data_IF_018535765550
#
_entry.id   IF_018535765550
#
_cell.length_a   1.000
_cell.length_b   1.000
_cell.length_c   1.000
_cell.angle_alpha   90.00
_cell.angle_beta   90.00
_cell.angle_gamma   90.00
#
_symmetry.space_group_name_H-M   'P 1'
#
loop_
_entity.id
_entity.type
_entity.pdbx_description
1 polymer ?
#
# COMPACT_ATOMS: atom_id res chain seq x y z
N UNK A 1 -11.62 37.99 -6.44
CA UNK A 1 -12.08 38.83 -8.18
C UNK A 1 -11.53 37.75 -8.87
N UNK A 2 -11.91 38.13 -10.48
CA UNK A 2 -11.70 37.66 -11.72
C UNK A 2 -10.80 37.82 -12.22
N UNK A 3 -9.47 36.63 -12.46
CA UNK A 3 -8.41 36.86 -13.69
C UNK A 3 -8.52 35.84 -14.57
N UNK A 4 -8.00 36.82 -15.24
CA UNK A 4 -7.54 35.83 -16.77
C UNK A 4 -6.28 35.39 -16.97
N UNK A 5 -6.19 34.17 -17.30
CA UNK A 5 -5.15 33.17 -17.38
C UNK A 5 -4.94 32.86 -18.88
N UNK A 6 -4.01 32.65 -19.53
CA UNK A 6 -4.07 31.91 -20.81
C UNK A 6 -4.17 30.39 -20.60
N UNK A 7 -5.23 29.86 -21.70
CA UNK A 7 -5.09 28.29 -21.44
C UNK A 7 -3.78 27.59 -21.99
N UNK A 8 -2.91 27.79 -22.50
CA UNK A 8 -1.58 27.34 -22.87
C UNK A 8 -0.47 27.21 -20.95
N UNK A 9 -0.74 28.36 -20.42
CA UNK A 9 -0.15 28.36 -18.89
C UNK A 9 -0.87 27.97 -17.89
N UNK A 10 -2.67 28.00 -17.93
CA UNK A 10 -3.65 27.49 -17.11
C UNK A 10 -2.74 25.95 -16.67
N UNK A 11 -3.16 25.63 -15.48
CA UNK A 11 -2.78 24.61 -14.63
C UNK A 11 -4.28 23.23 -15.21
N UNK A 12 -3.80 22.00 -14.75
CA UNK A 12 -4.59 21.09 -15.53
C UNK A 12 -5.93 21.17 -14.63
N UNK A 13 -5.72 21.48 -12.83
CA UNK A 13 -7.18 22.09 -12.43
C UNK A 13 -7.99 22.91 -12.50
N UNK A 14 -7.27 24.17 -12.74
CA UNK A 14 -8.26 25.28 -13.63
C UNK A 14 -8.99 25.41 -14.81
N UNK A 15 -7.90 24.19 -15.73
CA UNK A 15 -8.62 23.98 -17.32
C UNK A 15 -10.39 23.09 -16.69
N UNK A 16 -10.14 22.01 -15.66
CA UNK A 16 -11.42 21.10 -15.25
C UNK A 16 -12.28 22.01 -14.28
N UNK A 17 -11.74 22.92 -13.53
CA UNK A 17 -12.65 23.76 -13.20
C UNK A 17 -13.44 24.66 -13.70
N UNK A 18 -12.60 25.21 -14.79
CA UNK A 18 -13.38 26.07 -16.10
C UNK A 18 -14.01 25.18 -16.95
N UNK A 19 -13.40 24.14 -17.77
CA UNK A 19 -14.64 23.05 -18.53
C UNK A 19 -15.87 22.64 -17.92
N UNK A 20 -16.01 22.55 -16.26
CA UNK A 20 -16.99 22.18 -15.57
C UNK A 20 -18.08 23.49 -15.19
N UNK A 21 -17.36 24.62 -15.27
CA UNK A 21 -18.64 25.48 -14.20
C UNK A 21 -18.87 26.33 -15.80
N UNK A 22 -18.03 26.47 -16.74
CA UNK A 22 -18.39 27.48 -17.86
C UNK A 22 -18.59 27.16 -19.08
N UNK A 23 -18.61 25.83 -19.14
CA UNK A 23 -18.29 25.09 -20.50
C UNK A 23 -19.56 23.59 -20.22
N UNK A 24 -19.53 23.32 -18.70
CA UNK A 24 -20.52 22.37 -18.68
C UNK A 24 -20.12 21.39 -19.14
N UNK A 25 -18.19 20.47 -19.58
CA UNK A 25 -17.96 19.20 -20.03
C UNK A 25 -17.57 18.63 -18.28
N UNK A 26 -18.10 17.53 -18.26
CA UNK A 26 -18.06 16.70 -17.42
C UNK A 26 -16.66 15.99 -17.68
N UNK A 27 -15.58 16.10 -17.68
CA UNK A 27 -14.54 15.14 -17.91
C UNK A 27 -13.84 14.25 -16.86
N UNK A 28 -13.36 13.36 -16.64
CA UNK A 28 -12.64 12.86 -15.56
C UNK A 28 -11.25 13.01 -15.43
N UNK A 29 -11.17 12.86 -13.95
CA UNK A 29 -9.93 13.73 -13.49
C UNK A 29 -8.75 13.65 -14.00
N UNK A 30 -8.60 12.46 -14.57
CA UNK A 30 -7.04 11.13 -15.04
C UNK A 30 -6.94 11.76 -16.94
N UNK A 31 -7.83 12.69 -17.18
CA UNK A 31 -7.36 13.56 -18.52
C UNK A 31 -6.48 13.80 -18.91
N UNK A 32 -5.85 13.80 -20.31
CA UNK A 32 -4.42 14.41 -20.03
C UNK A 32 -4.73 16.24 -20.30
N UNK A 33 -3.56 16.53 -20.15
CA UNK A 33 -4.03 18.51 -19.96
C UNK A 33 -3.94 18.82 -21.12
N UNK A 34 -3.42 18.36 -22.16
CA UNK A 34 -3.34 18.59 -23.69
C UNK A 34 -4.54 17.86 -24.04
N UNK A 35 -5.72 16.84 -23.80
CA UNK A 35 -6.79 16.75 -24.34
C UNK A 35 -8.09 17.50 -23.64
N UNK A 36 -7.67 18.11 -22.61
CA UNK A 36 -8.54 19.18 -21.84
C UNK A 36 -7.91 20.62 -22.67
N UNK A 37 -7.29 20.75 -23.00
CA UNK A 37 -6.46 21.95 -23.62
C UNK A 37 -7.31 22.42 -24.91
N UNK A 38 -7.13 21.24 -25.83
CA UNK A 38 -8.23 20.80 -26.86
C UNK A 38 -9.30 21.01 -26.82
N UNK A 39 -9.97 20.33 -26.05
CA UNK A 39 -11.72 20.24 -26.03
C UNK A 39 -11.99 21.96 -25.98
N UNK A 40 -10.98 22.82 -24.53
CA UNK A 40 -11.57 24.28 -24.23
C UNK A 40 -11.11 25.22 -25.31
N UNK A 41 -10.07 24.65 -26.00
CA UNK A 41 -9.92 25.65 -27.39
C UNK A 41 -11.00 25.75 -28.18
N UNK A 42 -11.74 24.09 -28.44
CA UNK A 42 -12.75 24.56 -29.55
C UNK A 42 -13.98 24.94 -28.93
N UNK A 43 -14.48 24.56 -28.24
CA UNK A 43 -15.47 25.14 -26.87
C UNK A 43 -15.72 26.63 -26.68
N UNK A 44 -14.55 27.67 -26.57
CA UNK A 44 -14.05 28.79 -26.33
C UNK A 44 -13.01 29.27 -27.01
N UNK A 45 -13.80 29.87 -28.01
CA UNK A 45 -12.88 31.31 -28.99
C UNK A 45 -11.36 32.32 -28.42
N UNK A 46 -11.89 32.12 -27.02
CA UNK A 46 -10.22 32.80 -26.73
C UNK A 46 -9.05 32.32 -26.00
N UNK A 47 -8.26 32.88 -26.20
CA UNK A 47 -7.00 31.95 -25.52
C UNK A 47 -6.63 32.05 -23.87
N UNK A 48 -7.88 32.42 -23.01
CA UNK A 48 -7.58 32.76 -21.83
C UNK A 48 -8.79 32.57 -21.19
N UNK A 49 -8.99 31.93 -19.99
CA UNK A 49 -9.78 31.73 -19.02
C UNK A 49 -9.90 31.96 -18.20
N UNK A 50 -11.75 32.57 -17.86
CA UNK A 50 -11.56 33.29 -16.76
C UNK A 50 -11.45 32.54 -15.32
N UNK A 51 -10.58 32.39 -14.12
CA UNK A 51 -10.40 31.95 -12.99
C UNK A 51 -11.04 32.96 -12.23
N UNK A 52 -11.92 32.08 -11.48
CA UNK A 52 -12.46 33.16 -10.43
C UNK A 52 -11.13 32.61 -9.74
N UNK A 53 -10.75 33.98 -8.87
CA UNK A 53 -10.09 33.68 -7.72
C UNK A 53 -10.59 33.96 -6.33
N UNK A 54 -11.15 32.99 -5.98
CA UNK A 54 -11.00 32.19 -4.93
C UNK A 54 -9.78 32.45 -4.34
N UNK A 55 -9.01 33.28 -3.68
CA UNK A 55 -7.83 33.99 -2.85
C UNK A 55 -6.53 32.86 -3.28
N UNK A 56 -5.34 33.14 -3.53
CA UNK A 56 -4.86 32.06 -3.54
C UNK A 56 -4.59 30.87 -3.24
N UNK A 57 -4.77 29.44 -3.81
CA UNK A 57 -4.60 28.63 -3.48
C UNK A 57 -3.36 28.28 -2.97
N UNK A 58 -3.20 28.73 -1.87
CA UNK A 58 -2.33 27.98 -1.11
C UNK A 58 -2.75 26.55 -1.54
N UNK A 59 -1.43 25.39 -2.07
CA UNK A 59 -1.95 24.23 -2.11
C UNK A 59 -2.49 23.69 -1.10
N UNK A 60 -3.69 22.99 -1.54
CA UNK A 60 -4.44 22.03 -0.88
C UNK A 60 -2.98 21.09 -0.53
N UNK A 61 -1.92 21.41 -0.06
CA UNK A 61 -1.95 20.91 0.96
C UNK A 61 -2.77 21.04 2.16
N UNK A 62 -3.61 19.59 2.58
CA UNK A 62 -4.11 20.20 3.70
C UNK A 62 -3.26 20.48 4.64
N UNK A 63 -2.96 19.79 6.13
CA UNK A 63 -1.40 19.01 6.54
C UNK A 63 -1.22 18.11 5.48
N UNK A 64 -0.24 18.28 4.51
CA UNK A 64 0.71 17.87 4.08
C UNK A 64 1.06 17.32 5.55
N UNK A 65 1.19 16.50 5.75
CA UNK A 65 2.44 16.08 6.58
C UNK A 65 3.41 16.51 6.95
N UNK A 66 3.95 17.43 7.87
CA UNK A 66 5.16 18.05 8.00
C UNK A 66 6.14 17.14 7.29
N UNK A 67 7.44 17.51 6.41
CA UNK A 67 8.00 16.57 6.10
C UNK A 67 8.92 15.96 7.68
N UNK A 68 8.76 15.00 7.40
CA UNK A 68 8.60 14.11 9.52
C UNK A 68 9.97 14.57 9.26
N UNK A 69 10.83 15.65 10.16
CA UNK A 69 11.78 16.07 11.23
C UNK A 69 11.43 14.38 11.56
N UNK A 70 12.80 13.77 11.43
CA UNK A 70 13.40 12.60 11.71
C UNK A 70 13.25 12.24 13.03
N UNK A 71 12.35 13.18 13.92
CA UNK A 71 11.70 13.55 15.27
C UNK A 71 10.54 12.71 15.02
N UNK A 72 9.70 12.70 14.17
CA UNK A 72 8.47 12.26 14.08
C UNK A 72 8.06 10.84 13.25
N UNK A 73 9.13 9.88 13.35
CA UNK A 73 8.77 8.06 12.83
C UNK A 73 8.43 7.67 13.87
N UNK A 74 7.39 7.37 13.36
CA UNK A 74 6.91 6.11 14.14
C UNK A 74 7.66 5.24 14.52
N UNK A 75 8.23 4.78 16.00
CA UNK A 75 9.19 3.81 16.74
C UNK A 75 9.23 2.87 15.35
N UNK A 76 10.60 2.44 15.13
CA UNK A 76 10.75 1.87 13.81
C UNK A 76 10.55 0.30 14.25
N UNK A 77 9.25 -0.13 13.55
CA UNK A 77 8.55 -1.32 13.88
C UNK A 77 10.12 -2.60 13.75
N UNK A 78 10.49 -3.24 14.93
CA UNK A 78 11.29 -3.85 14.41
C UNK A 78 10.88 -4.59 12.95
N UNK A 79 11.71 -4.68 11.89
CA UNK A 79 11.77 -5.89 10.70
C UNK A 79 12.16 -7.38 10.74
N UNK A 80 11.80 -8.21 10.58
CA UNK A 80 12.24 -9.76 10.08
C UNK A 80 12.43 -9.84 8.61
N UNK A 81 13.75 -10.02 8.28
CA UNK A 81 13.96 -11.11 6.97
C UNK A 81 13.53 -12.37 6.68
N UNK A 82 12.23 -12.79 6.12
CA UNK A 82 11.98 -13.75 6.18
C UNK A 82 12.19 -14.57 4.36
N UNK A 83 12.28 -15.68 4.50
CA UNK A 83 11.72 -16.46 3.00
C UNK A 83 11.35 -18.10 3.36
N UNK A 84 9.57 -18.14 3.05
CA UNK A 84 9.02 -19.17 2.92
C UNK A 84 9.13 -19.96 1.83
N UNK A 85 9.55 -21.14 2.14
CA UNK A 85 9.44 -22.26 1.41
C UNK A 85 8.51 -22.80 0.35
N UNK A 86 8.69 -22.41 -0.87
CA UNK A 86 7.79 -22.97 -1.77
C UNK A 86 7.64 -24.71 -1.70
N UNK A 87 6.15 -25.28 -1.54
CA UNK A 87 5.90 -26.64 -1.14
C UNK A 87 5.74 -27.27 -2.06
N UNK A 88 5.58 -28.41 -2.72
CA UNK A 88 4.70 -29.28 -3.52
C UNK A 88 3.35 -29.41 -3.16
N UNK A 89 3.04 -29.23 -1.74
CA UNK A 89 1.25 -29.26 -1.78
C UNK A 89 0.42 -28.30 -2.86
N UNK A 90 -0.92 -28.92 -2.49
CA UNK A 90 -2.03 -27.98 -3.24
C UNK A 90 -1.80 -26.51 -2.42
N UNK A 91 -1.80 -25.60 -3.25
CA UNK A 91 -1.48 -23.93 -2.55
C UNK A 91 0.00 -23.78 -2.11
N UNK A 92 1.02 -24.73 -2.33
CA UNK A 92 2.33 -24.58 -1.97
C UNK A 92 2.96 -23.71 -2.51
N UNK A 93 2.63 -22.69 -4.06
CA UNK A 93 3.14 -21.18 -4.24
C UNK A 93 2.16 -20.07 -3.71
N UNK A 94 0.93 -20.38 -3.48
CA UNK A 94 0.56 -19.01 -3.13
C UNK A 94 0.38 -18.60 -1.83
N UNK A 95 0.61 -16.79 -1.84
CA UNK A 95 1.35 -16.37 -0.46
C UNK A 95 0.32 -16.62 0.83
N UNK A 96 0.96 -16.28 1.44
CA UNK A 96 0.54 -17.25 2.90
C UNK A 96 0.01 -15.53 3.51
N UNK A 97 -1.52 -16.00 3.94
CA UNK A 97 -2.56 -14.95 4.77
C UNK A 97 -2.17 -15.11 5.99
N UNK A 98 -1.48 -13.85 6.76
CA UNK A 98 -0.95 -14.29 8.24
C UNK A 98 -2.07 -12.31 8.60
N UNK A 99 -2.60 -12.77 9.79
CA UNK A 99 -3.61 -11.39 10.74
C UNK A 99 -3.24 -11.74 11.70
N UNK A 100 -2.99 -10.01 11.94
CA UNK A 100 -2.26 -9.25 13.33
C UNK A 100 -3.25 -8.61 13.62
N UNK A 101 -4.26 -8.19 14.46
CA UNK A 101 -4.91 -7.75 15.19
C UNK A 101 -5.99 -7.26 14.25
N UNK A 102 -6.68 -8.26 13.10
CA UNK A 102 -7.48 -7.66 12.33
C UNK A 102 -6.96 -7.10 10.97
N UNK A 103 -5.68 -6.89 10.64
CA UNK A 103 -4.90 -7.12 9.49
C UNK A 103 -4.34 -7.88 9.37
N UNK A 104 -4.30 -8.32 7.76
CA UNK A 104 -3.84 -9.41 7.02
C UNK A 104 -2.92 -8.60 5.77
N UNK A 105 -1.74 -9.52 5.95
CA UNK A 105 -0.76 -9.50 5.49
C UNK A 105 -0.50 -10.73 4.48
N UNK A 106 -0.46 -10.74 3.05
CA UNK A 106 -0.19 -11.55 2.11
C UNK A 106 1.54 -11.76 1.97
N UNK A 107 2.38 -12.79 2.24
CA UNK A 107 3.57 -12.69 2.16
C UNK A 107 3.57 -13.86 1.05
N UNK A 108 4.20 -13.61 0.04
CA UNK A 108 4.81 -14.25 -1.18
C UNK A 108 5.87 -15.22 -0.45
N UNK A 109 5.67 -16.62 -1.23
CA UNK A 109 6.60 -17.72 -1.14
C UNK A 109 8.07 -17.50 -2.04
N UNK A 110 9.01 -17.94 -1.67
CA UNK A 110 9.84 -18.53 -2.60
C UNK A 110 10.51 -17.13 -2.56
N UNK A 111 10.27 -15.78 -1.82
CA UNK A 111 10.93 -14.67 -2.14
C UNK A 111 11.61 -14.02 -0.60
N UNK A 112 12.46 -13.12 -0.78
CA UNK A 112 12.78 -12.64 0.64
C UNK A 112 12.28 -11.39 0.74
N UNK A 113 11.36 -11.72 2.02
CA UNK A 113 10.54 -10.49 2.62
C UNK A 113 10.70 -9.86 3.85
N UNK A 114 10.84 -8.39 3.81
CA UNK A 114 11.10 -7.93 5.38
C UNK A 114 9.80 -7.45 5.71
N UNK A 115 8.91 -7.81 6.94
CA UNK A 115 8.09 -8.75 7.69
C UNK A 115 7.99 -7.94 9.14
N UNK A 116 7.03 -7.01 9.77
CA UNK A 116 7.06 -6.30 10.94
C UNK A 116 7.40 -7.94 12.04
N UNK A 117 8.02 -7.50 12.94
CA UNK A 117 8.24 -8.78 13.94
C UNK A 117 7.11 -9.24 14.68
N UNK A 118 5.60 -8.80 14.47
CA UNK A 118 4.80 -9.11 15.08
C UNK A 118 4.02 -10.08 14.37
N UNK A 119 4.19 -9.98 12.93
CA UNK A 119 3.91 -10.80 12.07
C UNK A 119 4.75 -12.51 11.30
N UNK A 120 6.41 -11.96 12.50
CA UNK A 120 6.79 -12.93 12.15
C UNK A 120 6.82 -14.46 13.62
N UNK A 121 5.67 -12.96 14.43
CA UNK A 121 5.87 -14.28 16.04
C UNK A 121 4.78 -15.21 15.94
N UNK A 122 3.73 -14.58 14.94
CA UNK A 122 2.08 -15.38 14.35
C UNK A 122 2.77 -16.39 13.77
N UNK A 123 3.60 -16.42 12.59
CA UNK A 123 4.09 -17.32 12.02
C UNK A 123 5.11 -18.33 12.44
N UNK A 124 5.97 -17.71 13.31
CA UNK A 124 6.75 -18.75 14.34
C UNK A 124 6.00 -19.38 15.20
N UNK A 125 4.60 -19.12 15.60
CA UNK A 125 3.84 -19.91 16.54
C UNK A 125 2.18 -20.51 15.96
N UNK A 126 2.75 -20.22 14.58
CA UNK A 126 1.74 -20.97 13.68
C UNK A 126 1.75 -22.39 13.71
N UNK A 127 1.67 -23.44 14.52
CA UNK A 127 1.69 -25.03 14.43
C UNK A 127 0.91 -25.77 14.10
N UNK A 128 0.99 -26.48 13.32
CA UNK A 128 -0.38 -27.60 13.16
C UNK A 128 0.17 -29.07 13.92
N UNK A 129 -0.76 -29.93 14.29
CA UNK A 129 -0.71 -30.90 14.67
C UNK A 129 -0.77 -32.02 13.46
N UNK A 130 -0.26 -33.22 13.45
CA UNK A 130 0.40 -34.32 12.84
C UNK A 130 0.20 -35.27 13.54
N UNK A 131 -0.82 -36.20 13.22
CA UNK A 131 -0.71 -37.39 13.63
C UNK A 131 -0.01 -38.67 12.26
N UNK A 132 1.01 -39.45 13.26
CA UNK A 132 1.89 -40.37 12.67
C UNK A 132 0.93 -42.06 12.47
N UNK A 133 0.46 -42.32 11.51
CA UNK A 133 0.18 -44.12 11.32
C UNK A 133 1.32 -44.74 12.04
N UNK A 134 0.58 -45.67 13.26
CA UNK A 134 1.59 -46.82 14.17
C UNK A 134 1.51 -48.12 12.80
N UNK A 135 2.74 -48.54 13.14
CA UNK A 135 2.92 -49.99 12.55
C UNK A 135 1.85 -50.74 12.07
N UNK A 136 1.14 -50.99 13.22
CA UNK A 136 -0.02 -52.12 13.57
C UNK A 136 -1.49 -51.56 12.68
N UNK A 137 -1.35 -50.69 11.96
CA UNK A 137 -2.54 -49.62 11.31
C UNK A 137 -3.15 -48.62 12.05
N UNK A 138 -3.22 -48.80 13.09
CA UNK A 138 -3.42 -47.65 14.17
C UNK A 138 -3.21 -46.21 14.00
N UNK A 139 -3.46 -45.44 14.49
CA UNK A 139 -3.43 -44.06 14.59
C UNK A 139 -2.70 -43.30 15.89
N UNK A 140 -1.29 -42.87 16.07
CA UNK A 140 -0.60 -42.23 16.97
C UNK A 140 -1.41 -41.09 17.70
N UNK A 141 -1.95 -41.65 18.83
CA UNK A 141 -2.73 -40.90 19.69
C UNK A 141 -1.83 -39.57 20.13
N UNK A 142 -0.33 -39.64 20.47
CA UNK A 142 0.19 -38.85 20.50
C UNK A 142 0.50 -37.87 19.14
N UNK A 143 0.08 -36.46 19.34
CA UNK A 143 0.38 -35.84 18.06
C UNK A 143 1.56 -34.82 18.15
N UNK A 144 2.49 -34.87 17.08
CA UNK A 144 3.49 -34.14 16.92
C UNK A 144 3.20 -32.64 16.31
N UNK A 145 3.85 -31.57 16.76
CA UNK A 145 3.75 -30.00 16.24
C UNK A 145 4.78 -30.33 15.35
N UNK A 146 4.17 -29.62 14.30
CA UNK A 146 5.25 -29.14 13.21
C UNK A 146 4.71 -27.23 12.71
N UNK A 147 5.66 -27.02 12.48
CA UNK A 147 5.71 -25.31 11.69
C UNK A 147 4.13 -25.49 10.55
N UNK A 148 3.53 -25.15 10.71
CA UNK A 148 2.44 -24.78 9.39
C UNK A 148 3.07 -24.05 7.85
N UNK A 149 3.70 -23.67 8.24
CA UNK A 149 4.56 -22.73 7.16
C UNK A 149 6.08 -22.63 7.30
N UNK A 150 7.01 -23.82 7.35
CA UNK A 150 8.50 -23.66 7.31
C UNK A 150 8.99 -22.29 6.16
N UNK A 151 9.93 -21.53 7.52
CA UNK A 151 10.51 -20.62 6.72
C UNK A 151 11.48 -20.39 7.24
N UNK A 152 12.62 -19.30 6.65
CA UNK A 152 13.83 -19.70 7.33
C UNK A 152 14.22 -17.92 7.44
N UNK A 153 14.88 -17.69 8.58
CA UNK A 153 14.90 -16.28 8.90
C UNK A 153 16.55 -15.56 8.26
N UNK A 154 16.42 -14.68 7.39
CA UNK A 154 17.38 -14.35 6.83
C UNK A 154 18.39 -12.81 7.55
N UNK A 155 17.90 -12.64 8.04
CA UNK A 155 18.24 -11.26 8.89
C UNK A 155 17.13 -10.47 10.50
N UNK A 156 17.42 -11.20 11.57
CA UNK A 156 16.58 -10.60 12.67
C UNK A 156 17.77 -9.68 13.06
N UNK A 157 16.88 -8.33 12.65
CA UNK A 157 17.86 -7.60 13.73
C UNK A 157 16.58 -6.89 15.08
N UNK A 158 17.29 -8.42 15.73
CA UNK A 158 16.70 -8.19 17.33
C UNK A 158 17.08 -6.97 18.25
N UNK A 159 17.33 -6.12 18.12
CA UNK A 159 16.91 -4.93 19.02
C UNK A 159 16.85 -5.77 20.74
N UNK A 160 17.34 -5.97 21.29
CA UNK A 160 17.44 -6.61 22.59
C UNK A 160 16.60 -5.53 23.53
N UNK A 161 16.53 -4.31 23.48
CA UNK A 161 16.53 -3.48 24.39
C UNK A 161 15.20 -3.17 24.79
N UNK A 162 14.06 -4.08 24.76
CA UNK A 162 12.67 -3.84 24.84
C UNK A 162 12.72 -5.48 25.99
N UNK A 163 13.68 -5.53 26.93
CA UNK A 163 13.03 -5.82 28.23
C UNK A 163 13.27 -5.11 29.34
N UNK A 164 12.60 -4.55 29.80
CA UNK A 164 12.42 -3.58 31.00
C UNK A 164 10.82 -3.58 31.68
#
# INVERSE_FOLDING_TARGET
MNRQVKIAEATHDQLLKFARETLGFNSPPNIGRETLVARISVAWTKDYITVAEAAAEVSQAGPQPLPQTAEQEAPEKPMVRINIHITEEAGGNEAVPVGVNGRIMLIPRGKDVDIPYTYYEVLKHAVMKKYDPMPDGGMNLVPREVPTYPFQVILAEVREDIAA
#
